data_IF_421767738145
#
_entry.id   IF_421767738145
#
_cell.length_a   1.000
_cell.length_b   1.000
_cell.length_c   1.000
_cell.angle_alpha   90.00
_cell.angle_beta   90.00
_cell.angle_gamma   90.00
#
_symmetry.space_group_name_H-M   'P 1'
#
loop_
_entity.id
_entity.type
_entity.pdbx_description
1 polymer ?
#
# COMPACT_ATOMS: atom_id res chain seq x y z
N UNK A 1 7.27 7.71 -24.53
CA UNK A 1 7.06 7.31 -23.47
C UNK A 1 5.84 7.87 -22.80
N UNK A 2 4.28 7.31 -23.14
CA UNK A 2 3.15 7.80 -23.15
C UNK A 2 2.57 9.04 -21.82
N UNK A 3 3.18 9.02 -20.98
CA UNK A 3 3.30 9.67 -19.77
C UNK A 3 3.93 10.95 -19.92
N UNK A 4 4.95 10.90 -20.81
CA UNK A 4 5.71 12.26 -21.25
C UNK A 4 5.50 12.89 -22.41
N UNK A 5 4.18 12.70 -23.24
CA UNK A 5 3.97 13.30 -24.33
C UNK A 5 2.74 14.62 -24.27
N UNK A 6 3.42 15.46 -24.94
CA UNK A 6 3.26 17.23 -24.81
C UNK A 6 1.73 17.25 -25.72
N UNK A 7 0.81 16.39 -26.06
CA UNK A 7 -0.12 15.99 -26.25
C UNK A 7 -1.03 15.91 -25.49
N UNK A 8 -0.79 15.44 -24.07
CA UNK A 8 -1.41 14.85 -22.94
C UNK A 8 -0.95 15.75 -21.65
N UNK A 9 -0.92 17.34 -21.86
CA UNK A 9 -0.67 17.55 -20.53
C UNK A 9 -1.91 18.35 -20.05
N UNK A 10 -2.01 18.11 -18.49
CA UNK A 10 -2.51 18.08 -17.71
C UNK A 10 -3.91 17.15 -17.34
N UNK A 11 -3.72 16.29 -18.66
CA UNK A 11 -4.07 14.81 -18.03
C UNK A 11 -3.95 14.34 -16.70
N UNK A 12 -4.85 13.71 -15.96
CA UNK A 12 -4.91 13.22 -14.34
C UNK A 12 -4.68 11.78 -14.62
N UNK A 13 -3.78 10.95 -13.99
CA UNK A 13 -4.19 9.41 -14.19
C UNK A 13 -3.71 8.95 -12.75
N UNK A 14 -4.22 8.08 -12.66
CA UNK A 14 -4.26 7.28 -11.13
C UNK A 14 -3.37 6.22 -11.40
N UNK A 15 -2.25 5.69 -10.79
CA UNK A 15 -1.05 4.79 -10.62
C UNK A 15 -1.98 4.02 -9.42
N UNK A 16 -2.28 2.94 -9.40
CA UNK A 16 -2.87 2.28 -8.33
C UNK A 16 -3.19 0.99 -8.79
N UNK A 17 -2.80 -0.10 -7.52
CA UNK A 17 -3.72 -1.54 -7.12
C UNK A 17 -4.88 -0.97 -7.80
N UNK A 18 -6.14 -2.17 -8.25
CA UNK A 18 -7.37 -2.60 -7.95
C UNK A 18 -7.38 -3.55 -6.83
N UNK A 19 -6.41 -3.97 -6.18
CA UNK A 19 -6.30 -5.45 -5.40
C UNK A 19 -6.63 -4.18 -3.68
N UNK A 20 -7.97 -4.73 -3.09
CA UNK A 20 -8.33 -4.04 -1.81
C UNK A 20 -7.60 -4.81 -0.42
N UNK A 21 -7.09 -4.21 0.26
CA UNK A 21 -6.96 -5.03 1.59
C UNK A 21 -7.51 -3.91 2.83
N UNK A 22 -8.09 -4.59 3.82
CA UNK A 22 -8.44 -3.56 5.09
C UNK A 22 -7.50 -3.29 5.99
N UNK A 23 -7.29 -2.86 7.29
CA UNK A 23 -6.48 -2.22 7.82
C UNK A 23 -6.25 -3.70 8.91
N UNK A 24 -7.74 -4.52 8.89
CA UNK A 24 -7.41 -5.64 9.80
C UNK A 24 -6.91 -6.66 8.63
N UNK A 25 -6.73 -7.21 7.54
CA UNK A 25 -6.34 -7.85 6.72
C UNK A 25 -5.45 -7.66 6.62
N UNK A 26 -4.80 -6.30 6.90
CA UNK A 26 -3.40 -6.05 6.66
C UNK A 26 -2.80 -6.73 7.73
N UNK A 27 -3.17 -6.32 9.45
CA UNK A 27 -2.54 -6.58 10.37
C UNK A 27 -2.72 -8.10 10.54
N UNK A 28 -3.66 -8.64 9.90
CA UNK A 28 -3.49 -10.58 9.96
C UNK A 28 -2.12 -10.98 9.11
N UNK A 29 -2.53 -10.09 8.23
CA UNK A 29 -1.40 -10.82 7.16
C UNK A 29 0.14 -10.37 7.58
N UNK A 30 0.44 -8.92 8.05
CA UNK A 30 1.56 -8.99 8.77
C UNK A 30 1.91 -9.95 9.84
N UNK A 31 1.33 -9.89 11.02
CA UNK A 31 1.12 -10.91 11.70
C UNK A 31 1.76 -12.40 11.52
N UNK A 32 1.20 -12.97 10.26
CA UNK A 32 1.27 -13.86 10.00
C UNK A 32 2.71 -14.00 9.28
N UNK A 33 3.02 -13.63 8.74
CA UNK A 33 4.17 -13.18 8.05
C UNK A 33 5.17 -13.22 8.36
N UNK A 34 5.37 -12.59 9.37
CA UNK A 34 6.34 -12.32 10.73
C UNK A 34 6.51 -13.36 12.02
N UNK A 35 5.30 -14.51 11.96
CA UNK A 35 4.98 -15.12 13.19
C UNK A 35 5.03 -14.78 14.55
N UNK A 36 4.02 -13.54 14.37
CA UNK A 36 3.96 -13.12 15.91
C UNK A 36 2.61 -13.47 16.47
N UNK A 37 2.88 -13.61 17.93
CA UNK A 37 1.98 -14.02 18.51
C UNK A 37 1.25 -12.70 19.26
N UNK A 38 1.49 -11.26 19.13
CA UNK A 38 0.73 -10.29 19.71
C UNK A 38 -0.50 -10.18 19.10
N UNK A 39 -1.22 -9.65 19.86
CA UNK A 39 -2.84 -9.44 19.84
C UNK A 39 -3.16 -8.29 18.92
N UNK A 40 -4.11 -8.23 17.99
CA UNK A 40 -4.70 -6.86 16.88
C UNK A 40 -5.41 -6.14 18.27
N UNK A 41 -5.11 -5.23 18.50
CA UNK A 41 -6.06 -4.17 19.62
C UNK A 41 -6.37 -2.88 18.50
N UNK A 42 -8.19 -3.15 18.93
CA UNK A 42 -8.66 -1.91 18.17
C UNK A 42 -8.21 -0.85 18.79
N UNK A 43 -8.15 0.37 18.10
CA UNK A 43 -7.97 1.81 18.89
C UNK A 43 -8.89 2.46 18.24
N UNK A 44 -9.39 4.20 18.75
CA UNK A 44 -9.94 4.99 18.01
C UNK A 44 -9.70 5.27 16.84
N UNK A 45 -10.13 5.49 15.86
CA UNK A 45 -10.43 5.73 14.78
C UNK A 45 -9.54 7.39 14.60
N UNK A 46 -8.48 7.47 13.81
CA UNK A 46 -7.96 9.03 13.59
C UNK A 46 -8.90 10.15 12.93
N UNK A 47 -9.56 11.08 13.51
CA UNK A 47 -10.04 12.72 12.60
C UNK A 47 -9.20 12.42 11.40
N UNK A 48 -10.35 12.53 10.68
CA UNK A 48 -10.10 13.15 9.31
C UNK A 48 -9.21 11.80 8.60
N UNK A 49 -9.15 10.36 9.39
CA UNK A 49 -9.00 9.32 8.21
C UNK A 49 -9.94 8.68 7.08
N UNK A 50 -9.44 8.53 5.96
CA UNK A 50 -10.54 8.05 4.68
C UNK A 50 -10.89 6.18 5.40
N UNK A 51 -12.07 6.17 4.98
CA UNK A 51 -12.70 4.77 5.33
C UNK A 51 -12.09 3.53 4.33
N UNK A 52 -11.68 4.08 3.17
CA UNK A 52 -11.75 3.06 2.20
C UNK A 52 -11.45 4.05 0.76
N UNK A 53 -10.57 3.52 0.29
CA UNK A 53 -9.89 3.86 -1.48
C UNK A 53 -10.26 3.06 -2.15
N UNK A 54 -10.55 3.54 -3.16
CA UNK A 54 -11.40 2.71 -4.16
C UNK A 54 -11.17 3.68 -5.46
N UNK A 55 -9.68 3.17 -6.31
CA UNK A 55 -9.11 4.13 -7.11
C UNK A 55 -8.95 3.05 -8.36
N UNK A 56 -9.63 3.27 -9.94
CA UNK A 56 -9.81 3.28 -10.59
C UNK A 56 -8.27 3.37 -11.38
N UNK A 57 -7.59 2.06 -12.08
CA UNK A 57 -6.24 2.20 -13.38
C UNK A 57 -6.84 1.81 -14.63
N UNK A 58 -8.18 2.18 -14.89
CA UNK A 58 -8.28 1.63 -16.03
C UNK A 58 -8.06 2.66 -17.34
N UNK A 59 -7.84 3.65 -16.84
CA UNK A 59 -7.20 4.80 -17.81
C UNK A 59 -5.78 4.74 -18.42
N UNK A 60 -4.99 4.20 -17.16
CA UNK A 60 -3.48 3.71 -17.79
C UNK A 60 -3.29 1.95 -18.63
N UNK A 61 -4.59 1.64 -17.86
CA UNK A 61 -4.44 0.14 -18.96
C UNK A 61 -5.14 0.39 -20.21
N UNK A 62 -6.11 0.92 -20.81
CA UNK A 62 -6.61 1.52 -21.58
C UNK A 62 -5.67 2.00 -22.52
N UNK A 63 -4.77 3.20 -21.93
CA UNK A 63 -4.21 4.32 -22.97
C UNK A 63 -2.66 4.09 -22.76
N UNK A 64 -2.25 3.17 -21.80
CA UNK A 64 -0.95 2.83 -22.34
C UNK A 64 -0.59 1.80 -21.96
N UNK A 65 -1.26 0.34 -21.82
CA UNK A 65 -1.19 -0.74 -21.24
C UNK A 65 -0.63 -0.99 -20.01
N UNK A 66 -0.72 -0.15 -19.02
CA UNK A 66 0.54 -0.28 -17.81
C UNK A 66 -1.15 -0.88 -16.50
N UNK A 67 -0.29 -2.45 -15.80
CA UNK A 67 -0.88 -2.10 -15.09
C UNK A 67 0.14 -2.55 -13.49
N UNK A 68 -0.46 -2.52 -12.80
CA UNK A 68 0.18 -3.45 -11.06
C UNK A 68 0.53 -4.70 -11.50
N UNK A 69 1.82 -5.23 -11.15
CA UNK A 69 2.46 -6.85 -11.45
C UNK A 69 2.65 -6.64 -10.44
N UNK A 70 2.65 -6.33 -9.32
CA UNK A 70 3.07 -7.19 -8.11
C UNK A 70 1.62 -6.81 -6.82
N UNK A 71 1.42 -8.26 -6.88
CA UNK A 71 -0.20 -8.23 -6.09
C UNK A 71 0.55 -8.43 -4.15
N UNK A 72 -0.67 -8.01 -3.59
CA UNK A 72 -0.62 -7.84 -2.25
C UNK A 72 0.43 -9.01 -1.56
N UNK A 73 0.63 -9.89 -1.30
CA UNK A 73 1.00 -10.72 -0.76
C UNK A 73 2.95 -10.84 -1.26
N UNK A 74 3.13 -10.60 -2.53
CA UNK A 74 4.34 -10.57 -3.24
C UNK A 74 5.02 -9.50 -2.77
N UNK A 75 4.65 -7.97 -2.37
CA UNK A 75 4.63 -6.70 -2.40
C UNK A 75 5.35 -6.99 -0.67
N UNK A 76 4.28 -7.64 0.00
CA UNK A 76 4.34 -8.05 1.45
C UNK A 76 5.81 -8.74 2.03
N UNK A 77 6.06 -9.71 1.37
CA UNK A 77 7.13 -10.70 1.50
C UNK A 77 8.29 -9.68 0.85
N UNK A 78 8.59 -8.98 -0.32
CA UNK A 78 10.06 -8.51 -0.65
C UNK A 78 9.74 -6.74 0.47
N UNK A 79 8.75 -6.73 1.18
CA UNK A 79 8.72 -5.68 1.85
C UNK A 79 9.53 -6.29 3.65
N UNK A 80 9.05 -7.16 3.91
CA UNK A 80 9.52 -8.33 4.95
C UNK A 80 11.16 -8.36 4.71
N UNK A 81 11.68 -8.80 3.48
CA UNK A 81 13.10 -9.46 3.27
C UNK A 81 13.85 -7.51 3.06
N UNK A 82 13.37 -6.79 2.60
CA UNK A 82 14.22 -5.29 2.75
C UNK A 82 14.01 -4.53 4.00
N UNK A 83 13.41 -5.14 5.03
CA UNK A 83 12.84 -4.81 6.08
C UNK A 83 14.32 -5.49 7.14
N UNK A 84 14.30 -6.86 6.82
CA UNK A 84 15.93 -7.80 7.51
C UNK A 84 16.84 -7.27 6.85
N UNK A 85 17.07 -7.24 5.61
CA UNK A 85 18.35 -7.28 5.23
C UNK A 85 19.13 -5.85 5.01
N UNK A 86 18.45 -4.45 5.10
CA UNK A 86 19.05 -3.40 5.23
C UNK A 86 18.47 -2.36 6.06
N UNK A 87 17.30 -1.94 5.91
CA UNK A 87 16.24 -1.61 6.99
C UNK A 87 16.69 -1.19 8.06
N UNK A 88 17.56 -0.94 8.55
CA UNK A 88 17.42 -0.13 9.99
C UNK A 88 17.07 1.33 9.69
N UNK A 89 15.33 0.80 10.68
CA UNK A 89 14.75 2.20 11.24
C UNK A 89 15.00 2.42 12.15
N UNK A 90 15.45 3.15 13.35
CA UNK A 90 15.04 3.25 14.68
C UNK A 90 13.45 4.21 14.74
N UNK A 91 12.83 3.12 15.28
CA UNK A 91 11.50 3.83 15.58
C UNK A 91 11.30 4.18 16.26
N UNK A 92 11.93 5.36 17.06
CA UNK A 92 11.37 5.97 18.18
C UNK A 92 9.69 6.33 17.95
N UNK A 93 9.14 5.35 18.82
CA UNK A 93 7.77 5.93 19.54
C UNK A 93 7.58 6.24 20.45
N UNK A 94 6.93 7.03 20.46
CA UNK A 94 6.42 8.34 21.97
C UNK A 94 5.23 7.81 22.16
N UNK A 95 4.59 6.79 22.93
CA UNK A 95 3.46 6.74 23.43
C UNK A 95 2.69 7.93 23.77
N UNK A 96 1.62 8.54 23.36
CA UNK A 96 0.89 9.84 23.62
C UNK A 96 0.24 9.66 25.32
N UNK A 97 0.72 10.59 26.05
CA UNK A 97 -0.14 10.37 27.54
C UNK A 97 -1.15 10.48 27.84
#
# INVERSE_FOLDING_TARGET
>A
MALYDSERLNEVWNLTTEEEVSALGMARDIRSLVGSLSEIVFVPQRVGQTFRESISAEKMRREIGWEAKVKWKEGLERMKWWYLMDGQVEITYQMPE
#
